data_IF_755507216874
#
_entry.id   IF_755507216874
#
_cell.length_a   1.000
_cell.length_b   1.000
_cell.length_c   1.000
_cell.angle_alpha   90.00
_cell.angle_beta   90.00
_cell.angle_gamma   90.00
#
_symmetry.space_group_name_H-M   'P 1'
#
loop_
_entity.id
_entity.type
_entity.pdbx_description
1 polymer ?
#
# COMPACT_ATOMS: atom_id res chain seq x y z
N UNK A 1 12.94 12.15 20.79
CA UNK A 1 12.14 11.16 20.76
C UNK A 1 12.34 9.85 21.07
N UNK A 2 11.26 8.89 22.05
CA UNK A 2 11.70 8.05 22.53
C UNK A 2 11.39 6.98 21.83
N UNK A 3 10.38 7.16 20.75
CA UNK A 3 10.40 6.20 19.86
C UNK A 3 9.73 6.49 18.56
N UNK A 4 9.84 5.99 16.79
CA UNK A 4 9.11 6.48 16.24
C UNK A 4 7.93 6.48 16.40
N UNK A 5 7.28 8.18 15.83
CA UNK A 5 5.65 8.54 16.28
C UNK A 5 5.37 9.03 17.64
N UNK A 6 6.51 9.10 18.38
CA UNK A 6 5.89 9.64 19.76
C UNK A 6 5.87 11.38 19.18
N UNK A 7 4.81 12.02 20.17
CA UNK A 7 4.31 13.08 20.03
C UNK A 7 4.56 14.02 21.29
N UNK A 8 4.41 15.05 21.06
CA UNK A 8 4.92 16.69 22.59
C UNK A 8 3.63 16.70 23.18
N UNK A 9 2.54 16.45 22.15
CA UNK A 9 1.00 17.14 22.61
C UNK A 9 0.56 15.97 24.18
N UNK A 10 1.28 15.28 24.38
CA UNK A 10 0.73 14.62 25.76
C UNK A 10 1.50 13.87 26.66
N UNK A 11 1.00 12.73 27.36
CA UNK A 11 1.34 12.03 28.17
C UNK A 11 1.68 10.66 27.66
N UNK A 12 2.49 9.97 27.46
CA UNK A 12 2.36 8.54 27.19
C UNK A 12 1.90 7.75 27.94
N UNK A 13 0.02 7.10 27.86
CA UNK A 13 -0.33 6.20 28.51
C UNK A 13 0.44 4.36 28.18
N UNK A 14 0.85 3.75 29.51
CA UNK A 14 1.09 2.78 29.11
C UNK A 14 -0.03 1.75 28.88
N UNK A 15 0.48 0.46 28.52
CA UNK A 15 -0.95 -0.26 29.02
C UNK A 15 -1.41 -0.62 30.13
N UNK A 16 -2.67 -1.22 30.64
CA UNK A 16 -2.95 -1.60 31.90
C UNK A 16 -2.53 -2.27 32.31
N UNK A 17 -1.60 -3.41 32.25
CA UNK A 17 -1.23 -4.35 33.10
C UNK A 17 0.37 -4.00 33.01
N UNK A 18 0.91 -2.57 32.82
CA UNK A 18 1.98 -1.99 33.10
C UNK A 18 1.63 -1.52 34.46
N UNK A 19 3.01 -1.87 35.20
CA UNK A 19 3.43 -1.78 36.82
C UNK A 19 4.59 -0.62 37.33
N UNK A 20 4.14 0.45 37.75
CA UNK A 20 5.26 1.42 38.50
C UNK A 20 6.43 0.37 39.03
N UNK A 21 7.65 0.66 38.28
CA UNK A 21 8.47 0.38 38.55
C UNK A 21 9.12 -0.67 36.91
N UNK A 22 8.56 -1.35 36.15
CA UNK A 22 8.69 -1.89 35.39
C UNK A 22 9.65 -1.20 34.08
N UNK A 23 10.41 -1.71 33.51
CA UNK A 23 11.04 -1.85 32.35
C UNK A 23 10.22 -1.49 31.14
N UNK A 24 10.15 0.05 30.50
CA UNK A 24 9.44 0.39 29.47
C UNK A 24 10.03 -0.17 28.29
N UNK A 25 11.09 -0.58 27.86
CA UNK A 25 11.99 -1.03 27.07
C UNK A 25 10.94 -2.07 26.12
N UNK A 26 10.79 -3.22 26.91
CA UNK A 26 9.88 -3.91 26.19
C UNK A 26 8.39 -3.84 26.19
N UNK A 27 7.65 -3.17 27.03
CA UNK A 27 6.71 -2.43 27.00
C UNK A 27 6.39 -1.81 25.57
N UNK A 28 7.14 -0.61 25.18
CA UNK A 28 7.36 0.12 24.32
C UNK A 28 8.00 -0.49 22.77
N UNK A 29 8.16 -2.00 22.96
CA UNK A 29 9.37 -2.67 22.18
C UNK A 29 10.33 -2.16 21.60
N UNK A 30 10.95 -1.54 22.55
CA UNK A 30 12.25 -0.76 21.83
C UNK A 30 13.59 -1.58 22.58
N UNK A 31 13.37 -3.09 22.47
CA UNK A 31 14.43 -4.25 23.00
C UNK A 31 14.55 -4.77 21.86
N UNK A 32 14.20 -4.42 20.44
CA UNK A 32 14.35 -4.53 18.74
C UNK A 32 16.18 -4.42 18.45
N UNK A 33 16.25 -4.97 17.36
CA UNK A 33 17.22 -4.73 16.40
C UNK A 33 17.15 -4.29 15.44
N UNK A 34 17.12 -2.80 14.61
CA UNK A 34 16.51 -2.37 13.75
C UNK A 34 18.31 -2.34 12.62
N UNK A 35 18.29 -2.62 11.93
CA UNK A 35 19.43 -2.88 10.58
C UNK A 35 18.79 -1.80 9.40
N UNK A 36 20.03 -0.85 9.78
CA UNK A 36 20.27 0.20 8.77
C UNK A 36 20.61 -0.22 7.20
N UNK A 37 20.14 -0.46 6.48
CA UNK A 37 20.73 -1.37 4.72
C UNK A 37 20.73 -0.54 3.96
N UNK A 38 22.06 -0.56 3.53
CA UNK A 38 22.69 0.29 2.43
C UNK A 38 22.25 -0.50 1.11
N UNK A 39 21.17 -0.30 0.16
CA UNK A 39 20.92 -0.94 -0.81
C UNK A 39 20.81 -0.15 -2.52
N UNK A 40 21.98 -1.23 -3.00
CA UNK A 40 22.38 -0.66 -4.10
C UNK A 40 21.00 -0.29 -5.14
N UNK A 41 21.50 0.34 -6.30
CA UNK A 41 19.86 0.62 -7.48
C UNK A 41 19.83 -0.23 -8.25
N UNK A 42 20.76 -1.66 -7.97
CA UNK A 42 20.75 -2.51 -9.15
C UNK A 42 19.63 -3.55 -8.11
N UNK A 43 18.95 -3.56 -6.83
CA UNK A 43 18.69 -4.54 -6.08
C UNK A 43 17.32 -4.06 -5.66
N UNK A 44 16.04 -3.72 -6.68
CA UNK A 44 15.42 -3.36 -5.91
C UNK A 44 14.17 -3.76 -5.44
N UNK A 45 14.53 -4.86 -5.37
CA UNK A 45 13.69 -6.33 -4.80
C UNK A 45 14.30 -6.54 -3.29
N UNK A 46 15.27 -5.37 -2.72
CA UNK A 46 15.57 -5.98 -1.66
C UNK A 46 15.06 -4.51 -0.63
N UNK A 47 14.21 -3.72 -1.33
CA UNK A 47 13.48 -2.69 -0.59
C UNK A 47 12.80 -2.74 0.23
N UNK A 48 12.53 -4.44 0.64
CA UNK A 48 11.39 -4.90 1.25
C UNK A 48 11.93 -5.78 2.25
N UNK A 49 11.02 -6.15 3.54
CA UNK A 49 11.69 -7.50 4.48
C UNK A 49 11.87 -8.01 3.61
N UNK A 50 10.63 -8.72 2.94
CA UNK A 50 10.88 -10.20 2.24
C UNK A 50 11.91 -10.40 1.38
N UNK A 51 11.97 -9.13 1.04
CA UNK A 51 13.49 -9.19 -0.22
C UNK A 51 14.78 -9.72 0.13
N UNK A 52 14.84 -8.96 1.36
CA UNK A 52 15.98 -9.35 2.17
C UNK A 52 16.25 -10.38 2.99
N UNK A 53 14.87 -10.90 3.20
CA UNK A 53 14.72 -12.05 3.99
C UNK A 53 15.20 -13.33 2.96
N UNK A 54 15.01 -13.59 1.80
CA UNK A 54 15.36 -14.30 0.60
C UNK A 54 16.80 -13.67 0.65
N UNK A 55 17.16 -12.75 0.67
CA UNK A 55 18.88 -12.74 0.37
C UNK A 55 19.53 -13.12 1.86
N UNK A 56 19.33 -13.24 3.20
CA UNK A 56 19.68 -13.95 4.43
C UNK A 56 19.68 -15.22 4.41
N UNK A 57 18.28 -15.84 3.87
CA UNK A 57 17.89 -17.14 3.94
C UNK A 57 19.05 -18.10 2.45
N UNK A 58 19.46 -16.89 1.34
CA UNK A 58 20.38 -17.77 0.77
C UNK A 58 21.77 -17.87 1.00
N UNK A 59 22.15 -16.77 1.57
CA UNK A 59 23.87 -16.38 2.32
C UNK A 59 23.84 -17.39 3.18
N UNK A 60 23.23 -17.94 4.22
CA UNK A 60 22.99 -18.45 5.47
C UNK A 60 22.51 -20.33 4.79
N UNK A 61 22.27 -20.26 4.00
CA UNK A 61 21.72 -22.11 3.31
C UNK A 61 20.59 -22.61 3.84
N UNK A 62 19.67 -21.46 4.55
CA UNK A 62 17.82 -21.48 5.20
C UNK A 62 17.11 -21.46 4.33
N UNK A 63 16.00 -22.10 5.12
CA UNK A 63 14.84 -22.38 4.02
C UNK A 63 13.96 -20.83 4.47
N UNK A 64 13.30 -19.93 3.29
CA UNK A 64 12.57 -18.90 3.58
C UNK A 64 11.35 -19.24 3.87
N UNK A 65 10.79 -18.54 4.80
CA UNK A 65 9.74 -18.42 5.55
C UNK A 65 8.77 -18.08 4.59
N UNK A 66 7.79 -18.25 3.59
CA UNK A 66 6.89 -17.79 3.13
C UNK A 66 5.75 -16.85 4.17
N UNK A 67 5.19 -15.62 3.77
CA UNK A 67 4.13 -14.77 4.26
C UNK A 67 2.93 -15.48 3.92
N UNK A 68 1.69 -15.89 4.94
CA UNK A 68 0.87 -16.43 4.80
C UNK A 68 -0.53 -15.60 3.61
N UNK A 69 -0.93 -15.84 2.70
CA UNK A 69 -1.86 -15.25 1.69
C UNK A 69 -3.11 -16.17 1.33
N UNK A 70 -3.54 -17.05 2.45
CA UNK A 70 -4.71 -17.41 2.28
C UNK A 70 -5.85 -16.76 3.03
N UNK A 71 -6.63 -16.64 1.97
CA UNK A 71 -8.05 -15.95 2.32
C UNK A 71 -9.09 -16.62 1.64
N UNK A 72 -10.30 -16.28 2.44
CA UNK A 72 -11.40 -16.63 2.11
C UNK A 72 -12.43 -16.05 1.31
N UNK A 73 -13.17 -16.03 0.16
CA UNK A 73 -14.35 -15.14 -0.47
C UNK A 73 -15.57 -15.59 -0.86
N UNK A 74 -16.16 -14.59 0.02
CA UNK A 74 -17.65 -14.90 -0.22
C UNK A 74 -18.55 -14.72 -1.58
N UNK A 75 -19.56 -15.08 -1.60
CA UNK A 75 -20.05 -14.89 -2.95
C UNK A 75 -21.02 -13.56 -3.17
N UNK A 76 -20.86 -12.22 -2.34
CA UNK A 76 -20.95 -10.96 -2.53
C UNK A 76 -20.55 -10.29 -3.42
N UNK A 77 -21.08 -9.88 -4.59
CA UNK A 77 -20.57 -9.21 -5.70
C UNK A 77 -20.75 -7.82 -6.20
N UNK A 78 -20.17 -6.53 -6.76
CA UNK A 78 -20.18 -5.71 -7.47
C UNK A 78 -20.58 -6.13 -9.00
N UNK A 79 -21.21 -6.84 -8.92
CA UNK A 79 -21.27 -7.45 -10.77
C UNK A 79 -20.92 -6.13 -12.08
N UNK A 80 -21.00 -4.58 -11.56
CA UNK A 80 -20.80 -3.73 -12.66
C UNK A 80 -19.43 -2.97 -12.32
N UNK A 81 -18.67 -3.45 -11.14
CA UNK A 81 -17.52 -2.76 -11.10
C UNK A 81 -16.81 -3.50 -12.12
N UNK A 82 -15.53 -2.02 -12.79
CA UNK A 82 -15.18 -2.57 -13.64
C UNK A 82 -13.52 -1.56 -13.64
N UNK A 83 -12.25 -2.39 -14.16
CA UNK A 83 -10.98 -1.37 -13.90
C UNK A 83 -10.92 -1.34 -15.69
N UNK A 84 -10.44 -0.62 -16.33
CA UNK A 84 -9.77 0.27 -17.28
C UNK A 84 -8.79 0.96 -17.36
N UNK A 85 -7.46 0.41 -17.82
CA UNK A 85 -6.79 1.00 -17.95
C UNK A 85 -5.97 1.57 -19.22
N UNK A 86 -6.04 3.02 -19.80
CA UNK A 86 -5.90 3.82 -20.48
C UNK A 86 -4.52 3.96 -20.53
N UNK A 87 -3.84 3.83 -19.83
CA UNK A 87 -1.99 4.31 -19.96
C UNK A 87 -1.75 3.17 -20.25
N UNK A 88 -1.58 2.13 -20.82
CA UNK A 88 -1.07 0.82 -20.65
C UNK A 88 0.36 1.02 -20.76
N UNK A 89 0.87 1.51 -21.88
CA UNK A 89 2.63 1.96 -21.90
C UNK A 89 3.02 2.22 -20.01
N UNK A 90 2.40 3.01 -19.60
CA UNK A 90 2.87 2.97 -18.02
C UNK A 90 2.17 2.93 -16.67
N UNK A 91 1.14 2.08 -16.93
CA UNK A 91 0.45 0.82 -15.33
C UNK A 91 0.37 -0.50 -16.75
N UNK A 92 1.31 -1.15 -16.76
CA UNK A 92 1.10 -2.57 -16.94
C UNK A 92 0.49 -3.49 -16.44
N UNK A 93 0.08 -2.92 -14.73
CA UNK A 93 -0.74 -3.94 -14.15
C UNK A 93 -1.67 -3.58 -13.44
N UNK A 94 -2.83 -3.65 -13.70
CA UNK A 94 -3.39 -3.08 -11.89
C UNK A 94 -4.94 -4.48 -11.34
N UNK A 95 -4.99 -3.97 -10.09
CA UNK A 95 -5.49 -5.25 -9.46
C UNK A 95 -5.81 -4.51 -8.48
N UNK A 96 -7.43 -4.82 -8.49
CA UNK A 96 -8.45 -4.35 -7.70
C UNK A 96 -9.28 -5.38 -7.24
N UNK A 97 -9.06 -5.48 -5.87
CA UNK A 97 -10.53 -6.38 -5.25
C UNK A 97 -11.56 -5.36 -4.03
N UNK A 98 -12.13 -5.88 -3.92
CA UNK A 98 -13.56 -5.65 -3.22
C UNK A 98 -13.53 -5.99 -1.83
N UNK A 99 -13.71 -5.71 -0.58
CA UNK A 99 -13.43 -5.94 0.28
C UNK A 99 -15.28 -4.74 1.51
N UNK A 100 -16.26 -5.68 2.28
CA UNK A 100 -17.46 -5.30 2.48
C UNK A 100 -17.16 -5.55 3.81
N UNK A 101 -18.53 -5.32 4.67
CA UNK A 101 -18.57 -5.20 6.29
C UNK A 101 -17.40 -4.38 6.62
N UNK A 102 -16.60 -3.43 6.28
CA UNK A 102 -15.51 -3.03 6.75
C UNK A 102 -15.84 -2.51 8.01
N UNK A 103 -14.90 -2.65 9.22
CA UNK A 103 -14.81 -2.00 10.92
C UNK A 103 -13.57 -1.70 11.01
N UNK A 104 -13.55 0.13 10.61
CA UNK A 104 -12.39 1.02 11.12
C UNK A 104 -11.93 0.83 12.24
N UNK A 105 -10.97 0.28 12.45
CA UNK A 105 -10.33 0.67 14.09
C UNK A 105 -9.06 0.50 14.03
N UNK A 106 -8.33 0.68 15.30
CA UNK A 106 -7.01 0.57 15.83
C UNK A 106 -6.12 -0.77 15.57
N UNK A 107 -5.33 -0.57 14.97
CA UNK A 107 -4.61 -1.89 14.45
C UNK A 107 -3.91 -2.38 15.58
N UNK A 108 -3.96 -3.79 15.74
CA UNK A 108 -3.15 -4.49 16.60
C UNK A 108 -1.95 -4.50 17.27
N UNK A 109 -1.94 -4.20 18.75
CA UNK A 109 -0.09 -4.05 19.19
C UNK A 109 0.59 -4.36 18.35
N UNK A 110 1.03 -5.73 18.00
CA UNK A 110 1.64 -5.92 17.08
C UNK A 110 2.26 -5.47 15.72
N UNK A 111 0.69 -5.01 15.23
CA UNK A 111 1.33 -4.21 13.65
C UNK A 111 1.63 -2.95 13.72
N UNK A 112 1.47 -2.24 14.84
CA UNK A 112 1.49 -0.73 15.35
C UNK A 112 3.26 -0.74 15.44
N UNK A 113 3.70 -2.04 16.46
CA UNK A 113 5.34 -2.22 16.54
C UNK A 113 5.87 -2.16 15.51
N UNK A 114 5.28 -2.84 14.46
CA UNK A 114 6.18 -3.69 13.65
C UNK A 114 6.25 -1.98 12.99
N UNK A 115 5.09 -1.34 12.54
CA UNK A 115 5.38 -0.20 12.08
C UNK A 115 6.03 0.90 11.91
N UNK A 116 5.86 0.96 13.43
CA UNK A 116 6.88 2.26 14.48
C UNK A 116 8.12 2.28 14.09
N UNK A 117 8.78 0.62 14.08
CA UNK A 117 9.80 0.36 14.06
C UNK A 117 10.50 0.39 12.71
N UNK A 118 9.72 0.65 11.55
CA UNK A 118 10.30 1.33 10.07
C UNK A 118 9.86 2.74 10.03
N UNK A 119 9.14 3.33 10.94
CA UNK A 119 9.18 4.81 10.56
C UNK A 119 7.93 4.83 10.41
N UNK A 120 6.70 4.50 10.70
CA UNK A 120 5.44 4.45 9.83
C UNK A 120 4.52 4.51 11.06
N UNK A 121 3.92 6.13 11.58
CA UNK A 121 2.70 5.75 12.45
C UNK A 121 1.91 5.30 11.97
N UNK A 122 1.18 4.39 12.82
CA UNK A 122 -0.24 3.88 12.76
C UNK A 122 -1.27 5.02 12.30
N UNK A 123 -2.54 4.42 11.70
CA UNK A 123 -3.47 5.46 11.15
C UNK A 123 -4.77 4.85 11.77
N UNK A 124 -5.06 3.39 10.99
CA UNK A 124 -6.29 2.18 11.37
C UNK A 124 -6.02 1.39 10.69
N UNK A 125 -6.42 0.37 11.08
CA UNK A 125 -6.64 -1.36 10.73
C UNK A 125 -6.12 -1.39 8.91
N UNK A 126 -6.75 -0.55 8.22
CA UNK A 126 -6.91 -0.96 6.88
C UNK A 126 -5.82 -0.21 5.90
N UNK A 127 -5.73 1.06 6.86
CA UNK A 127 -4.75 1.87 6.16
C UNK A 127 -3.19 1.36 6.42
N UNK A 128 -3.11 0.58 7.93
CA UNK A 128 -1.85 -0.34 8.59
C UNK A 128 -1.60 -1.40 7.64
N UNK A 129 -2.81 -2.16 6.91
CA UNK A 129 -2.60 -3.41 6.02
C UNK A 129 -1.64 -2.62 5.03
N UNK A 130 -1.93 -1.73 4.68
CA UNK A 130 -1.61 -1.30 3.03
C UNK A 130 -0.12 -1.02 3.63
N UNK A 131 0.39 -0.30 4.62
CA UNK A 131 1.55 0.27 4.91
C UNK A 131 2.69 -1.00 5.31
N UNK A 132 1.73 -2.17 6.14
CA UNK A 132 2.47 -3.13 6.36
C UNK A 132 2.61 -3.99 5.33
N UNK A 133 2.18 -4.31 4.04
CA UNK A 133 2.34 -4.88 2.75
C UNK A 133 3.47 -4.03 1.99
N UNK A 134 3.64 -2.75 1.92
CA UNK A 134 4.54 -2.13 1.65
C UNK A 134 6.03 -2.29 2.22
N UNK A 135 5.90 -2.34 3.53
CA UNK A 135 7.42 -2.80 4.16
C UNK A 135 7.55 -4.13 4.01
N UNK A 136 6.78 -5.27 4.24
CA UNK A 136 6.41 -6.59 3.84
C UNK A 136 7.35 -6.48 2.38
N UNK A 137 6.83 -6.30 1.67
CA UNK A 137 6.67 -7.06 0.21
C UNK A 137 7.42 -5.90 -0.67
N UNK A 138 7.43 -5.10 -0.70
CA UNK A 138 8.16 -4.02 -1.55
C UNK A 138 7.24 -3.44 -2.47
N UNK A 139 5.61 -3.54 -2.16
CA UNK A 139 4.71 -3.46 -3.33
C UNK A 139 3.88 -2.63 -2.71
N UNK A 140 3.48 -1.37 -2.89
CA UNK A 140 2.60 0.18 -2.50
C UNK A 140 1.01 -0.52 -3.08
N UNK A 141 0.37 -0.30 -2.19
CA UNK A 141 -0.90 -0.49 -1.70
C UNK A 141 -2.10 0.83 -1.65
N UNK A 142 -3.18 0.73 -2.41
CA UNK A 142 -3.73 2.10 -2.28
C UNK A 142 -5.42 1.26 -1.33
N UNK A 143 -5.82 2.07 -0.81
CA UNK A 143 -6.97 1.51 -0.13
C UNK A 143 -8.16 2.29 -0.45
N UNK A 144 -9.43 2.56 -1.24
CA UNK A 144 -10.24 3.58 -1.57
C UNK A 144 -11.56 3.39 -0.91
N UNK A 145 -12.33 4.22 0.05
CA UNK A 145 -13.86 4.05 0.52
C UNK A 145 -14.39 3.77 -0.97
N UNK A 146 -14.96 2.75 -0.58
CA UNK A 146 -15.76 2.36 -2.12
C UNK A 146 -17.01 3.17 -2.26
N UNK A 147 -17.54 3.96 -1.50
CA UNK A 147 -19.28 5.17 -1.21
C UNK A 147 -18.63 6.04 -2.10
N UNK A 148 -17.51 6.49 -1.79
CA UNK A 148 -16.99 7.79 -2.84
C UNK A 148 -16.70 7.95 -3.77
N UNK A 149 -16.32 6.31 -4.80
CA UNK A 149 -16.54 6.14 -6.07
C UNK A 149 -17.55 5.85 -7.02
N UNK A 150 -17.52 6.94 -8.00
CA UNK A 150 -18.51 7.24 -8.88
C UNK A 150 -18.47 6.27 -10.15
N UNK A 151 -19.87 5.49 -10.26
CA UNK A 151 -19.86 4.84 -11.56
C UNK A 151 -19.33 3.51 -11.90
N UNK A 152 -18.62 2.95 -10.73
CA UNK A 152 -18.63 1.79 -10.09
C UNK A 152 -17.17 1.46 -11.46
N UNK A 153 -16.73 2.15 -11.33
CA UNK A 153 -15.30 2.03 -12.24
C UNK A 153 -14.29 2.51 -11.67
N UNK A 154 -13.00 2.16 -11.64
CA UNK A 154 -11.62 2.81 -12.06
C UNK A 154 -10.97 2.64 -13.15
N UNK A 155 -10.77 3.96 -13.32
CA UNK A 155 -10.05 4.50 -14.82
C UNK A 155 -8.63 4.66 -14.56
N UNK A 156 -7.74 4.03 -15.04
CA UNK A 156 -6.08 4.34 -14.82
C UNK A 156 -5.81 5.62 -16.35
N UNK A 157 -5.86 6.29 -15.83
CA UNK A 157 -5.34 7.33 -17.42
C UNK A 157 -3.89 8.37 -16.96
N UNK A 158 -3.69 9.28 -18.46
CA UNK A 158 -3.17 10.51 -18.16
C UNK A 158 -4.14 11.21 -17.78
N UNK A 159 -3.51 12.31 -16.76
CA UNK A 159 -4.53 13.40 -16.54
C UNK A 159 -4.69 14.91 -17.36
N UNK A 160 -5.89 15.13 -17.78
CA UNK A 160 -5.72 16.42 -18.40
C UNK A 160 -4.93 17.39 -18.26
N UNK A 161 -4.54 18.60 -19.34
CA UNK A 161 -3.71 19.28 -18.59
C UNK A 161 -5.10 20.71 -17.68
N UNK A 162 -4.04 20.97 -17.23
CA UNK A 162 -5.19 21.77 -15.56
C UNK A 162 -5.99 21.33 -15.42
N UNK A 163 -6.18 19.60 -15.19
CA UNK A 163 -6.61 19.10 -14.21
C UNK A 163 -6.42 19.45 -13.20
N UNK A 164 -7.32 19.25 -11.77
CA UNK A 164 -7.14 19.62 -10.64
C UNK A 164 -7.31 18.05 -9.59
N UNK A 165 -6.45 17.75 -8.69
CA UNK A 165 -6.90 17.05 -7.45
C UNK A 165 -6.04 17.74 -5.93
N UNK A 166 -6.48 17.56 -5.19
CA UNK A 166 -6.39 17.92 -3.40
C UNK A 166 -5.60 16.14 -2.99
N UNK A 167 -4.69 16.05 -2.60
CA UNK A 167 -4.11 14.64 -2.05
C UNK A 167 -4.46 14.72 -0.21
N UNK A 168 -3.89 13.56 -0.30
CA UNK A 168 -4.28 13.40 1.87
C UNK A 168 -3.80 14.04 2.62
N UNK A 169 -2.86 14.86 2.13
CA UNK A 169 -2.03 15.69 2.50
C UNK A 169 -2.22 17.12 2.50
N UNK A 170 -3.87 17.41 1.99
CA UNK A 170 -4.44 18.71 1.91
C UNK A 170 -3.48 19.37 0.97
N UNK A 171 -2.77 18.77 -0.40
CA UNK A 171 -2.25 19.92 -0.63
C UNK A 171 -2.74 19.63 -2.02
N UNK A 172 -3.33 21.15 -2.81
CA UNK A 172 -3.89 21.27 -4.16
C UNK A 172 -2.35 21.04 -5.30
N UNK A 173 -2.92 19.98 -6.28
CA UNK A 173 -2.01 20.23 -7.43
C UNK A 173 -2.56 20.41 -8.64
N UNK A 174 -2.12 21.20 -9.53
CA UNK A 174 -2.73 21.32 -11.34
C UNK A 174 -1.99 20.69 -12.06
N UNK A 175 -2.49 19.15 -12.72
CA UNK A 175 -1.73 18.30 -13.53
C UNK A 175 -1.90 18.70 -14.80
N UNK A 176 -1.22 17.65 -15.62
CA UNK A 176 -0.91 17.77 -16.85
C UNK A 176 -0.81 16.38 -17.79
N UNK A 177 -0.47 16.18 -18.79
CA UNK A 177 -1.04 14.95 -19.36
C UNK A 177 0.31 13.81 -19.33
N UNK A 178 1.49 14.09 -18.58
CA UNK A 178 2.86 13.77 -18.30
C UNK A 178 2.52 12.78 -16.47
N UNK A 179 1.42 13.17 -16.20
CA UNK A 179 0.85 12.91 -14.81
C UNK A 179 0.00 11.93 -14.94
N UNK A 180 0.33 10.54 -14.29
CA UNK A 180 -0.83 9.23 -14.22
C UNK A 180 -1.65 9.44 -12.94
N UNK A 181 -3.16 9.21 -13.05
CA UNK A 181 -4.17 9.02 -12.06
C UNK A 181 -4.86 8.16 -12.36
N UNK A 182 -5.14 8.21 -10.84
CA UNK A 182 -6.62 6.74 -10.97
C UNK A 182 -7.73 7.28 -10.84
N UNK A 183 -8.99 7.07 -11.75
CA UNK A 183 -10.04 8.02 -11.63
C UNK A 183 -10.84 7.35 -11.15
N UNK A 184 -12.35 7.56 -10.74
CA UNK A 184 -13.46 6.93 -10.44
C UNK A 184 -14.50 7.43 -12.16
N UNK A 185 -15.15 6.93 -12.31
CA UNK A 185 -16.04 7.43 -13.58
C UNK A 185 -16.14 8.82 -13.70
N UNK A 186 -15.97 9.45 -12.96
CA UNK A 186 -16.29 11.13 -13.10
C UNK A 186 -14.87 11.98 -12.63
N UNK A 187 -14.27 11.49 -11.98
CA UNK A 187 -13.27 12.39 -11.59
C UNK A 187 -11.65 11.22 -10.81
N UNK A 188 -10.64 12.20 -11.14
CA UNK A 188 -9.45 11.89 -10.51
C UNK A 188 -9.27 11.27 -8.66
N UNK A 189 -8.88 10.40 -8.75
CA UNK A 189 -9.07 9.59 -7.02
C UNK A 189 -8.03 9.43 -6.25
N UNK A 190 -6.63 9.73 -6.92
CA UNK A 190 -5.32 9.70 -6.93
C UNK A 190 -4.77 9.70 -7.46
N UNK A 191 -3.09 10.43 -7.58
CA UNK A 191 -2.02 10.18 -7.81
C UNK A 191 -1.44 9.07 -8.00
N UNK A 192 -1.58 8.42 -9.33
CA UNK A 192 -1.40 7.46 -9.28
C UNK A 192 0.47 6.58 -8.72
N UNK A 193 0.64 6.01 -7.83
CA UNK A 193 2.06 5.68 -7.25
C UNK A 193 2.80 6.47 -6.60
N UNK A 194 1.67 8.07 -6.15
CA UNK A 194 2.56 8.79 -5.40
C UNK A 194 1.32 9.20 -4.14
N UNK A 195 0.03 9.30 -4.84
CA UNK A 195 -0.68 10.13 -3.68
C UNK A 195 -2.07 9.59 -3.56
N UNK A 196 -2.62 9.09 -2.51
CA UNK A 196 -4.24 9.18 -2.68
C UNK A 196 -4.61 10.46 -2.89
N UNK A 197 -6.16 10.59 -3.03
CA UNK A 197 -7.06 11.87 -3.17
C UNK A 197 -7.42 11.73 -1.89
N UNK A 198 -8.19 13.09 -1.20
CA UNK A 198 -8.54 13.60 0.05
C UNK A 198 -10.31 13.00 -0.10
N UNK A 199 -10.70 12.74 -1.62
CA UNK A 199 -12.15 12.94 -2.25
C UNK A 199 -12.16 10.97 -2.02
N UNK A 200 -11.65 10.55 -1.50
CA UNK A 200 -11.90 8.85 -1.72
C UNK A 200 -11.45 8.19 -0.14
N UNK A 201 -10.31 9.13 0.70
CA UNK A 201 -10.04 8.55 1.57
C UNK A 201 -10.96 7.61 3.00
N UNK A 202 -9.85 6.71 3.16
CA UNK A 202 -10.38 5.61 4.02
C UNK A 202 -11.07 6.60 5.70
N UNK A 203 -12.13 6.33 6.50
CA UNK A 203 -12.60 7.52 7.49
C UNK A 203 -13.17 6.51 8.76
N UNK A 204 -13.45 6.90 9.56
CA UNK A 204 -14.48 6.22 10.54
C UNK A 204 -15.55 5.35 10.18
N UNK A 205 -16.03 5.84 9.56
CA UNK A 205 -17.64 5.18 8.95
C UNK A 205 -17.21 4.78 7.61
N UNK A 206 -16.50 4.44 7.25
CA UNK A 206 -16.26 3.28 6.00
C UNK A 206 -16.09 2.01 6.46
N UNK A 207 -17.52 1.49 5.34
CA UNK A 207 -17.99 0.03 5.71
C UNK A 207 -17.30 -0.76 4.28
N UNK A 208 -16.76 -0.32 3.31
CA UNK A 208 -16.94 -0.69 1.35
C UNK A 208 -15.28 -0.62 1.32
N UNK A 209 -14.78 -0.97 0.99
CA UNK A 209 -13.20 -0.94 0.46
C UNK A 209 -13.00 -1.44 -0.33
N UNK A 210 -12.73 -0.79 -1.55
CA UNK A 210 -11.53 -1.04 -2.75
C UNK A 210 -10.02 -1.09 -2.60
N UNK A 211 -9.67 -2.21 -2.39
CA UNK A 211 -8.05 -2.25 -2.28
C UNK A 211 -7.24 -2.32 -4.04
N UNK A 212 -6.34 -1.36 -4.15
CA UNK A 212 -5.55 -1.51 -5.38
C UNK A 212 -4.09 -1.90 -5.05
N UNK A 213 -4.08 -2.85 -5.66
CA UNK A 213 -2.16 -3.19 -6.29
C UNK A 213 -1.78 -3.31 -7.75
N UNK A 214 -1.07 -2.13 -7.78
CA UNK A 214 -0.61 -1.91 -8.97
C UNK A 214 1.04 -1.75 -9.86
N UNK A 215 1.38 -2.13 -11.12
CA UNK A 215 2.52 -1.75 -11.41
C UNK A 215 2.40 -0.37 -12.26
N UNK A 216 3.48 0.57 -12.20
CA UNK A 216 3.30 1.47 -12.77
C UNK A 216 4.83 2.01 -13.04
N UNK A 217 5.03 2.52 -14.58
CA UNK A 217 6.58 3.01 -15.09
C UNK A 217 7.23 3.62 -14.36
N UNK A 218 8.35 3.74 -13.61
CA UNK A 218 9.30 3.98 -12.75
C UNK A 218 9.78 5.13 -12.85
N UNK A 219 10.13 5.29 -14.10
CA UNK A 219 10.50 6.67 -15.03
C UNK A 219 9.32 7.98 -15.37
N UNK A 220 7.88 7.34 -15.35
CA UNK A 220 6.89 8.16 -15.34
C UNK A 220 6.13 8.71 -13.29
N UNK A 221 6.74 7.89 -12.52
CA UNK A 221 6.35 8.34 -10.72
C UNK A 221 7.73 9.08 -10.91
N UNK A 222 8.43 8.73 -11.36
CA UNK A 222 9.90 9.40 -10.43
C UNK A 222 10.03 10.73 -11.40
N UNK A 223 9.45 11.31 -12.67
CA UNK A 223 9.43 12.39 -13.17
C UNK A 223 8.05 13.32 -12.54
N UNK A 224 7.06 12.53 -12.31
CA UNK A 224 5.70 13.02 -11.93
C UNK A 224 6.29 13.77 -10.60
N UNK A 225 6.87 13.00 -9.42
CA UNK A 225 6.84 13.25 -8.07
C UNK A 225 7.93 14.06 -7.49
N UNK A 226 9.25 14.44 -8.73
CA UNK A 226 9.86 15.53 -8.72
C UNK A 226 9.04 16.97 -9.09
N UNK A 227 8.62 16.61 -10.39
CA UNK A 227 7.91 17.92 -11.02
C UNK A 227 6.93 18.46 -10.16
N UNK A 228 6.08 17.84 -9.45
CA UNK A 228 4.91 18.38 -8.29
C UNK A 228 5.69 18.69 -7.08
N UNK A 229 6.87 18.30 -6.90
CA UNK A 229 7.57 18.31 -5.53
C UNK A 229 6.89 17.44 -4.31
N UNK A 230 6.41 16.32 -4.95
CA UNK A 230 5.34 15.56 -4.10
C UNK A 230 6.08 14.16 -4.01
N UNK A 231 6.68 13.34 -2.79
CA UNK A 231 7.32 12.38 -2.66
C UNK A 231 6.46 11.41 -1.59
N UNK A 232 6.45 10.33 -1.61
CA UNK A 232 5.82 9.28 -0.20
C UNK A 232 6.93 8.01 -0.38
N UNK A 233 6.77 7.28 0.69
CA UNK A 233 7.37 5.81 0.49
C UNK A 233 7.07 5.11 -0.79
N UNK A 234 5.72 5.03 -1.44
CA UNK A 234 5.37 4.53 -2.38
C UNK A 234 6.10 5.37 -3.95
N UNK A 235 5.93 6.67 -3.96
CA UNK A 235 6.93 6.87 -4.97
C UNK A 235 8.32 6.67 -5.21
N UNK A 236 8.41 6.48 -3.83
CA UNK A 236 10.35 6.29 -3.87
C UNK A 236 10.13 4.51 -4.29
N UNK A 237 9.72 3.78 -4.29
CA UNK A 237 9.65 2.30 -4.04
C UNK A 237 9.57 2.43 -5.80
N UNK A 238 8.46 2.99 -6.14
CA UNK A 238 8.00 2.76 -7.71
C UNK A 238 9.42 3.44 -8.71
N UNK A 239 10.14 4.60 -7.92
CA UNK A 239 11.05 5.32 -8.59
C UNK A 239 12.41 4.37 -8.79
N UNK A 240 12.25 3.42 -7.98
CA UNK A 240 13.42 2.39 -7.77
C UNK A 240 13.11 1.06 -8.70
N UNK A 241 11.87 0.98 -8.80
CA UNK A 241 11.33 -0.07 -9.60
C UNK A 241 10.50 -1.01 -8.78
N UNK A 242 9.50 -1.56 -9.15
CA UNK A 242 8.61 -2.31 -8.36
C UNK A 242 8.00 -3.32 -9.14
N UNK A 243 8.19 -4.90 -8.77
CA UNK A 243 8.32 -5.89 -9.54
C UNK A 243 6.87 -6.25 -9.89
N UNK A 244 6.13 -6.47 -11.01
CA UNK A 244 4.98 -6.90 -11.56
C UNK A 244 4.11 -8.11 -10.54
N UNK A 245 5.18 -9.16 -10.31
CA UNK A 245 4.61 -10.27 -9.91
C UNK A 245 4.28 -10.02 -8.50
N UNK A 246 4.89 -9.11 -8.10
CA UNK A 246 4.53 -9.10 -6.36
C UNK A 246 3.17 -8.32 -5.96
N UNK A 247 2.32 -7.30 -6.81
CA UNK A 247 1.40 -6.96 -7.09
C UNK A 247 0.26 -7.85 -6.83
N UNK A 248 -0.01 -8.72 -7.32
CA UNK A 248 -0.88 -10.29 -6.85
C UNK A 248 -0.34 -10.63 -5.85
N UNK A 249 0.67 -11.04 -5.22
CA UNK A 249 0.92 -11.17 -3.42
C UNK A 249 0.94 -10.65 -2.77
N UNK A 250 0.79 -9.11 -3.27
CA UNK A 250 0.38 -7.98 -2.07
C UNK A 250 -1.43 -7.52 -2.01
N UNK A 251 -1.96 -7.83 -2.83
CA UNK A 251 -3.07 -8.02 -3.01
C UNK A 251 -3.85 -9.26 -1.54
N UNK A 252 -3.08 -10.60 -2.29
CA UNK A 252 -3.42 -11.52 -1.39
C UNK A 252 -2.85 -11.54 0.11
N UNK A 253 -2.13 -10.96 0.61
CA UNK A 253 -1.69 -10.27 1.94
C UNK A 253 -2.22 -9.70 2.12
N UNK A 254 -2.70 -8.80 2.00
CA UNK A 254 -3.72 -7.23 2.32
C UNK A 254 -5.07 -7.79 2.80
N UNK A 255 -5.38 -8.98 1.96
CA UNK A 255 -7.05 -9.91 2.19
C UNK A 255 -6.58 -11.08 2.99
N UNK A 256 -5.69 -11.36 3.51
CA UNK A 256 -5.43 -12.38 4.30
C UNK A 256 -5.52 -11.69 5.80
N UNK A 257 -4.71 -10.48 5.77
CA UNK A 257 -4.55 -9.87 6.78
C UNK A 257 -5.89 -8.85 7.12
N UNK A 258 -6.87 -8.81 6.60
CA UNK A 258 -8.11 -8.55 6.71
C UNK A 258 -8.95 -9.23 7.39
N UNK A 259 -9.01 -10.71 6.71
CA UNK A 259 -9.77 -11.65 7.43
C UNK A 259 -9.22 -11.90 8.71
N UNK A 260 -7.45 -12.21 8.95
CA UNK A 260 -7.02 -12.40 10.35
C UNK A 260 -7.09 -11.33 11.57
N UNK A 261 -7.65 -10.10 10.70
CA UNK A 261 -8.10 -9.22 11.94
C UNK A 261 -9.43 -8.66 12.43
N UNK A 262 -10.16 -9.44 11.62
CA UNK A 262 -11.34 -9.89 11.48
C UNK A 262 -11.84 -8.39 11.54
N UNK A 263 -11.59 -7.54 10.36
CA UNK A 263 -11.87 -6.07 9.80
C UNK A 263 -12.22 -6.46 8.65
N UNK A 264 -13.09 -6.95 8.10
CA UNK A 264 -14.07 -7.01 6.87
C UNK A 264 -14.11 -8.12 5.87
N UNK A 265 -15.06 -8.70 5.14
CA UNK A 265 -15.21 -9.34 4.57
C UNK A 265 -14.64 -9.34 3.41
N UNK A 266 -13.98 -10.42 2.51
CA UNK A 266 -13.12 -10.40 1.32
C UNK A 266 -14.95 -11.22 0.02
N UNK A 267 -14.43 -10.13 -0.87
CA UNK A 267 -15.55 -10.83 -1.86
C UNK A 267 -15.00 -11.04 -2.65
N UNK A 268 -16.08 -12.34 -3.44
CA UNK A 268 -15.95 -12.80 -5.27
C UNK A 268 -14.73 -11.62 -5.83
N UNK A 269 -15.59 -10.15 -5.71
CA UNK A 269 -15.40 -9.09 -6.89
C UNK A 269 -13.10 -9.03 -7.03
N UNK A 270 -13.71 -9.49 -8.18
CA UNK A 270 -11.61 -9.24 -8.11
C UNK A 270 -11.78 -8.68 -9.56
N UNK A 271 -10.99 -7.37 -9.87
CA UNK A 271 -10.19 -7.23 -11.44
C UNK A 271 -9.36 -7.13 -11.14
N UNK A 272 -8.19 -7.73 -12.40
CA UNK A 272 -7.18 -7.98 -12.66
C UNK A 272 -6.81 -7.29 -14.17
N UNK A 273 -6.31 -6.34 -15.13
CA UNK A 273 -5.63 -6.13 -15.87
C UNK A 273 -4.49 -6.31 -16.07
N UNK A 274 -4.10 -6.55 -16.95
CA UNK A 274 -2.77 -7.07 -17.52
C UNK A 274 -2.59 -6.96 -18.92
N UNK A 275 -1.65 -5.91 -19.27
CA UNK A 275 -1.51 -5.35 -20.80
C UNK A 275 0.34 -5.83 -21.11
N UNK A 276 0.07 -6.44 -22.31
CA UNK A 276 1.12 -6.88 -22.78
C UNK A 276 1.36 -8.18 -21.90
N UNK A 277 2.75 -8.85 -22.61
CA UNK A 277 3.95 -9.91 -22.34
C UNK A 277 4.58 -9.46 -21.26
N UNK A 278 4.16 -8.83 -20.30
CA UNK A 278 5.25 -7.93 -19.03
C UNK A 278 5.67 -9.41 -18.35
N UNK A 279 4.47 -10.36 -17.93
CA UNK A 279 4.73 -11.34 -17.21
C UNK A 279 5.61 -12.96 -17.79
N UNK A 280 6.25 -12.66 -19.37
CA UNK A 280 6.71 -13.76 -20.07
C UNK A 280 8.12 -13.73 -19.38
N UNK A 281 8.66 -14.85 -18.96
CA UNK A 281 9.96 -15.35 -19.29
C UNK A 281 10.88 -14.86 -20.04
N UNK A 282 12.00 -14.38 -19.79
CA UNK A 282 13.03 -12.86 -20.89
C UNK A 282 14.14 -14.46 -20.32
N UNK A 283 14.37 -15.18 -21.87
CA UNK A 283 15.68 -15.65 -21.77
C UNK A 283 17.05 -14.03 -22.07
N UNK A 284 17.49 -14.44 -21.08
CA UNK A 284 18.93 -13.49 -21.04
C UNK A 284 19.93 -14.64 -22.05
N UNK A 285 20.39 -13.87 -23.17
CA UNK A 285 21.81 -14.18 -23.62
C UNK A 285 23.10 -13.86 -23.43
#
# INVERSE_FOLDING_TARGET
>A
DLYPGAGYNGLLVLPEDAKAGDDVKPILGLDDWIFDIAITANRPDCQCIYGMAREVAAVLGKDLKEPALDYTADDVKKENFKVSVLAQDICPRYTAHYVHDVKISESPAWMRKRLALVGISSISNVVDITNFVLKELGQPMHAFDYSYLEGDEIVVRRANDGEKIVTLDEKEFELNSNNLVICDGKKAVALAGIMGGLNSEINDGTTEVMFESAKFARDNIRKSSRALGQSSDSSALYSKGVNEYTTAMAMKRALHLMEELDCGKVSSTHVEVTTGNSLEPKEMK
#
